data_IF_026843108471
#
_entry.id   IF_026843108471
#
_cell.length_a   1.000
_cell.length_b   1.000
_cell.length_c   1.000
_cell.angle_alpha   90.00
_cell.angle_beta   90.00
_cell.angle_gamma   90.00
#
_symmetry.space_group_name_H-M   'P 1'
#
loop_
_entity.id
_entity.type
_entity.pdbx_description
1 polymer ?
#
# COMPACT_ATOMS: atom_id res chain seq x y z
N UNK A 1 41.81 -1.89 -6.15
CA UNK A 1 41.75 -1.93 -4.89
C UNK A 1 40.40 -1.89 -4.59
N UNK A 2 40.23 -1.14 -4.09
CA UNK A 2 39.25 -0.51 -3.89
C UNK A 2 37.88 -0.37 -4.22
N UNK A 3 38.27 -1.21 -5.86
CA UNK A 3 36.63 -0.90 -6.51
C UNK A 3 36.02 -2.51 -5.96
N UNK A 4 36.68 -3.42 -5.68
CA UNK A 4 35.98 -3.74 -4.70
C UNK A 4 34.34 -3.73 -4.16
N UNK A 5 34.89 -2.71 -3.46
CA UNK A 5 33.91 -2.02 -2.54
C UNK A 5 32.28 -1.68 -3.33
N UNK A 6 32.46 -1.15 -4.57
CA UNK A 6 31.76 -1.02 -5.57
C UNK A 6 30.80 -1.68 -5.51
N UNK A 7 31.13 -3.51 -5.71
CA UNK A 7 30.30 -4.16 -5.85
C UNK A 7 29.21 -4.42 -4.86
N UNK A 8 29.43 -4.13 -3.61
CA UNK A 8 28.98 -4.02 -3.03
C UNK A 8 27.81 -3.38 -2.91
N UNK A 9 28.09 -2.33 -3.35
CA UNK A 9 27.30 -1.07 -3.57
C UNK A 9 26.01 -0.83 -4.35
N UNK A 10 26.44 -1.62 -5.32
CA UNK A 10 25.45 -2.19 -6.25
C UNK A 10 24.45 -3.31 -5.88
N UNK A 11 24.95 -3.90 -5.11
CA UNK A 11 23.68 -4.85 -4.17
C UNK A 11 22.82 -4.18 -4.07
N UNK A 12 23.02 -3.61 -2.99
CA UNK A 12 22.18 -2.62 -2.41
C UNK A 12 21.00 -2.22 -2.94
N UNK A 13 21.13 -1.55 -4.09
CA UNK A 13 20.32 -0.85 -5.31
C UNK A 13 19.07 -1.37 -5.23
N UNK A 14 19.62 -2.80 -5.67
CA UNK A 14 18.23 -3.30 -6.03
C UNK A 14 17.37 -4.36 -5.07
N UNK A 15 17.46 -4.10 -3.93
CA UNK A 15 16.87 -4.46 -2.64
C UNK A 15 16.23 -3.02 -2.41
N UNK A 16 16.32 -2.03 -2.89
CA UNK A 16 15.61 -0.85 -2.43
C UNK A 16 13.96 -0.77 -3.19
N UNK A 17 13.73 -1.87 -4.03
CA UNK A 17 12.47 -2.14 -4.44
C UNK A 17 11.29 -2.81 -3.43
N UNK A 18 11.44 -3.23 -2.73
CA UNK A 18 10.63 -3.62 -1.59
C UNK A 18 9.47 -2.96 -1.38
N UNK A 19 9.40 -2.30 -0.97
CA UNK A 19 8.61 -1.15 -0.38
C UNK A 19 8.18 0.33 -0.27
N UNK A 20 6.98 0.81 -0.69
CA UNK A 20 6.78 2.34 -0.81
C UNK A 20 5.93 2.73 0.72
N UNK A 21 6.13 3.99 0.90
CA UNK A 21 5.67 4.24 1.96
C UNK A 21 5.08 5.98 1.18
N UNK A 22 4.26 6.09 2.43
CA UNK A 22 3.55 7.38 2.23
C UNK A 22 2.97 8.41 3.57
N UNK A 23 3.29 9.29 4.08
CA UNK A 23 2.84 10.03 5.00
C UNK A 23 1.37 11.12 4.82
N UNK A 24 0.30 10.38 5.82
CA UNK A 24 -0.96 11.79 5.58
C UNK A 24 -0.94 11.76 7.12
N UNK A 25 -1.39 13.03 7.44
CA UNK A 25 -1.88 13.27 8.66
C UNK A 25 -1.42 12.92 9.89
N UNK A 26 -0.26 12.67 9.47
CA UNK A 26 1.11 11.86 10.46
C UNK A 26 0.56 10.55 10.76
N UNK A 27 -0.06 9.79 9.40
CA UNK A 27 -0.09 8.23 9.88
C UNK A 27 0.86 7.91 8.30
N UNK A 28 1.82 6.62 8.85
CA UNK A 28 2.60 6.40 7.65
C UNK A 28 1.95 5.27 7.04
N UNK A 29 2.01 5.02 5.76
CA UNK A 29 1.59 3.66 5.37
C UNK A 29 2.83 3.19 4.57
N UNK A 30 3.46 2.05 4.54
CA UNK A 30 4.36 1.11 4.12
C UNK A 30 3.45 0.28 3.74
N UNK A 31 3.35 -0.12 2.42
CA UNK A 31 3.00 -1.26 1.42
C UNK A 31 3.91 -2.02 0.19
N UNK A 32 4.20 -3.17 0.61
CA UNK A 32 4.87 -4.18 -0.55
C UNK A 32 3.89 -4.91 -1.47
N UNK A 33 4.03 -4.94 -2.73
CA UNK A 33 3.50 -6.17 -3.66
C UNK A 33 3.58 -7.19 -3.47
N UNK A 34 2.20 -7.87 -3.22
CA UNK A 34 2.25 -9.78 -2.66
C UNK A 34 1.79 -10.38 -3.96
N UNK A 35 0.81 -9.96 -4.73
CA UNK A 35 0.36 -10.83 -5.83
C UNK A 35 -0.74 -9.74 -6.60
N UNK A 36 -0.71 -9.98 -8.00
CA UNK A 36 -1.65 -10.19 -8.58
C UNK A 36 -2.56 -10.79 -9.28
N UNK A 37 -3.55 -10.48 -10.05
CA UNK A 37 -4.12 -11.88 -10.61
C UNK A 37 -5.60 -11.19 -11.74
N UNK A 38 -6.69 -11.86 -12.05
CA UNK A 38 -7.75 -11.18 -12.69
C UNK A 38 -8.86 -12.77 -11.95
N UNK A 39 -10.17 -12.14 -12.56
CA UNK A 39 -10.69 -12.86 -12.11
C UNK A 39 -12.59 -12.67 -13.19
N UNK A 40 -13.04 -13.33 -13.19
CA UNK A 40 -13.88 -12.87 -14.31
C UNK A 40 -15.30 -13.19 -13.38
N UNK A 41 -16.52 -12.29 -13.44
CA UNK A 41 -17.37 -12.27 -12.76
C UNK A 41 -18.69 -11.80 -13.46
N UNK A 42 -19.47 -12.38 -13.57
CA UNK A 42 -20.72 -12.11 -14.77
C UNK A 42 -20.38 -11.47 -16.01
N UNK A 43 -19.66 -12.63 -16.95
CA UNK A 43 -19.14 -11.74 -18.08
C UNK A 43 -18.15 -10.88 -18.13
N UNK A 44 -17.63 -10.14 -16.97
CA UNK A 44 -16.67 -9.07 -16.89
C UNK A 44 -15.27 -9.51 -16.24
N UNK A 45 -14.17 -9.06 -16.48
CA UNK A 45 -13.01 -9.29 -16.18
C UNK A 45 -12.61 -8.02 -15.03
N UNK A 46 -12.44 -8.58 -13.56
CA UNK A 46 -11.62 -7.58 -12.81
C UNK A 46 -10.12 -7.96 -12.76
N UNK A 47 -9.25 -7.18 -12.75
CA UNK A 47 -7.84 -7.17 -12.52
C UNK A 47 -7.99 -6.49 -11.21
N UNK A 48 -7.29 -7.16 -10.36
CA UNK A 48 -6.43 -7.02 -8.76
C UNK A 48 -4.87 -7.12 -8.23
N UNK A 49 -4.48 -6.21 -7.44
CA UNK A 49 -3.64 -6.20 -6.77
C UNK A 49 -3.73 -6.46 -5.41
N UNK A 50 -2.52 -6.91 -4.54
CA UNK A 50 -3.14 -7.74 -3.04
C UNK A 50 -1.53 -6.93 -2.46
N UNK A 51 -1.60 -6.37 -1.55
CA UNK A 51 -0.46 -5.78 -1.00
C UNK A 51 -0.59 -6.06 0.63
N UNK A 52 0.65 -5.91 0.78
CA UNK A 52 1.13 -6.38 2.63
C UNK A 52 0.76 -4.54 2.78
N UNK A 53 0.34 -4.31 3.88
CA UNK A 53 0.42 -2.87 4.10
C UNK A 53 0.91 -3.01 5.94
N UNK A 54 1.17 -1.77 6.12
CA UNK A 54 1.27 -1.69 7.34
C UNK A 54 1.25 -0.04 7.62
N UNK A 55 0.70 0.38 8.64
CA UNK A 55 0.30 1.08 8.92
C UNK A 55 0.72 1.79 10.31
N UNK A 56 1.24 2.79 10.44
CA UNK A 56 1.81 3.61 11.99
C UNK A 56 1.11 5.01 11.87
N UNK A 57 1.47 4.97 13.15
CA UNK A 57 0.74 6.58 13.66
C UNK A 57 2.24 7.24 14.45
N UNK A 58 2.65 8.43 13.49
CA UNK A 58 3.77 9.12 13.93
C UNK A 58 3.31 9.45 15.56
N UNK A 59 4.47 9.80 16.38
CA UNK A 59 3.99 10.43 17.78
C UNK A 59 2.61 12.08 17.60
N UNK A 60 2.13 11.59 18.36
CA UNK A 60 0.84 12.54 18.58
C UNK A 60 -0.48 11.93 18.83
N UNK A 61 -1.69 12.55 19.03
CA UNK A 61 -2.98 11.50 19.02
C UNK A 61 -3.20 10.32 18.10
N UNK A 62 -4.47 9.81 19.38
CA UNK A 62 -4.59 8.25 18.12
C UNK A 62 -5.28 8.72 17.13
N UNK A 63 -5.18 7.99 16.44
CA UNK A 63 -6.55 8.06 14.95
C UNK A 63 -7.74 7.43 15.34
N UNK A 64 -8.68 7.21 14.90
CA UNK A 64 -9.96 6.42 14.72
C UNK A 64 -9.54 5.71 12.92
N UNK A 65 -9.21 4.56 12.91
CA UNK A 65 -9.21 4.16 11.33
C UNK A 65 -10.42 4.46 10.38
N UNK A 66 -11.28 3.84 11.27
CA UNK A 66 -12.74 3.84 10.30
C UNK A 66 -13.22 5.40 10.11
N UNK A 67 -12.48 6.32 10.16
CA UNK A 67 -12.59 7.07 9.55
C UNK A 67 -11.72 7.50 8.07
N UNK A 68 -10.93 6.67 7.67
CA UNK A 68 -9.53 6.80 6.59
C UNK A 68 -10.28 5.34 5.95
N UNK A 69 -9.76 5.46 4.79
CA UNK A 69 -9.69 4.60 3.89
C UNK A 69 -8.26 4.80 3.00
N UNK A 70 -7.83 3.18 2.65
CA UNK A 70 -6.56 3.43 1.46
C UNK A 70 -7.31 3.66 0.29
N UNK A 71 -6.19 3.96 -0.67
CA UNK A 71 -6.39 4.07 -1.84
C UNK A 71 -5.02 3.98 -2.11
N UNK A 72 -4.95 2.90 -3.68
CA UNK A 72 -4.00 2.68 -4.05
C UNK A 72 -3.55 3.57 -5.76
N UNK A 73 -2.38 3.98 -5.82
CA UNK A 73 -1.60 5.03 -7.28
C UNK A 73 -0.76 4.63 -7.66
N UNK A 74 -1.01 4.15 -9.07
CA UNK A 74 0.40 4.22 -10.12
C UNK A 74 0.67 5.36 -10.41
N UNK A 75 2.42 5.33 -10.93
CA UNK A 75 3.03 6.41 -11.23
C UNK A 75 2.83 8.05 -12.12
N UNK A 76 1.73 7.51 -12.43
CA UNK A 76 0.99 8.35 -13.49
C UNK A 76 0.03 8.98 -12.67
N UNK A 77 -0.62 8.44 -11.28
CA UNK A 77 -1.43 9.14 -10.48
C UNK A 77 -3.24 8.62 -11.00
N UNK A 78 -2.73 7.42 -10.93
CA UNK A 78 -4.33 6.90 -11.43
C UNK A 78 -4.48 6.14 -10.23
N UNK A 79 -5.77 6.62 -9.70
CA UNK A 79 -6.12 6.16 -8.46
C UNK A 79 -7.16 4.66 -8.58
N UNK A 80 -6.56 3.79 -7.76
CA UNK A 80 -7.72 2.07 -7.63
C UNK A 80 -8.44 2.15 -6.53
N UNK A 81 -9.58 1.85 -6.37
CA UNK A 81 -10.46 1.67 -5.33
C UNK A 81 -10.12 0.18 -4.73
N UNK A 82 -10.00 0.10 -3.36
CA UNK A 82 -9.83 -0.62 -2.54
C UNK A 82 -10.95 -1.80 -3.00
N UNK A 83 -11.07 -3.06 -2.92
CA UNK A 83 -12.05 -4.10 -3.13
C UNK A 83 -11.92 -4.69 -2.10
N UNK A 84 -11.30 -5.67 -1.15
CA UNK A 84 -10.83 -5.81 0.33
C UNK A 84 -10.01 -5.38 0.80
N UNK A 85 -9.93 -5.45 2.53
CA UNK A 85 -9.01 -4.78 3.19
C UNK A 85 -9.09 -5.58 4.78
N UNK A 86 -8.30 -5.90 5.37
CA UNK A 86 -8.43 -6.81 6.12
C UNK A 86 -8.90 -5.34 7.38
N UNK A 87 -9.92 -5.99 8.24
CA UNK A 87 -10.58 -5.55 9.24
C UNK A 87 -9.54 -4.32 10.27
N UNK A 88 -8.69 -4.81 10.89
CA UNK A 88 -7.39 -4.07 11.28
C UNK A 88 -7.20 -3.15 10.86
N UNK A 89 -7.30 -3.10 9.25
CA UNK A 89 -6.62 -1.60 8.57
C UNK A 89 -8.00 -0.55 8.31
N UNK A 90 -9.30 -0.95 8.78
CA UNK A 90 -10.01 -0.27 8.42
C UNK A 90 -10.68 0.43 9.89
N UNK A 91 -10.48 -0.27 10.76
CA UNK A 91 -11.06 0.10 12.36
C UNK A 91 -10.17 0.21 13.46
N UNK A 92 -10.77 0.50 13.86
CA UNK A 92 -9.81 0.45 15.71
C UNK A 92 -9.20 1.83 15.65
N UNK A 93 -8.23 2.05 16.91
CA UNK A 93 -7.39 3.04 17.41
C UNK A 93 -6.26 2.98 16.45
N UNK A 94 -5.28 4.16 16.19
CA UNK A 94 -4.50 4.04 15.86
C UNK A 94 -3.51 4.34 16.60
N UNK A 95 -2.52 3.55 17.26
CA UNK A 95 -1.51 4.42 18.51
C UNK A 95 -0.41 4.99 18.06
N UNK A 96 0.30 5.79 18.46
CA UNK A 96 1.93 5.59 18.09
C UNK A 96 2.55 4.70 18.96
N UNK A 97 3.56 3.81 17.70
CA UNK A 97 3.96 2.96 18.46
C UNK A 97 3.58 1.49 18.20
N UNK A 98 2.55 1.77 17.82
CA UNK A 98 1.83 0.50 17.47
C UNK A 98 1.38 -0.12 16.17
N UNK A 99 2.16 -0.18 15.45
CA UNK A 99 1.37 -0.84 13.39
C UNK A 99 0.88 -1.55 14.10
N UNK A 100 -0.42 -1.68 13.19
CA UNK A 100 -1.62 -2.17 12.09
C UNK A 100 -0.51 -3.47 10.86
N UNK A 101 -1.13 -4.31 10.65
CA UNK A 101 -0.28 -4.96 9.41
C UNK A 101 -1.70 -5.43 8.97
N UNK A 102 -1.56 -5.72 7.84
CA UNK A 102 -2.84 -6.61 6.93
C UNK A 102 -2.50 -6.69 5.83
N UNK A 103 -3.94 -6.76 5.11
CA UNK A 103 -3.96 -7.14 3.38
C UNK A 103 -5.08 -6.28 2.76
N UNK A 104 -4.50 -5.51 1.86
CA UNK A 104 -5.41 -4.89 0.95
C UNK A 104 -5.62 -5.19 -0.80
N UNK A 105 -6.45 -5.44 -0.90
CA UNK A 105 -6.65 -5.40 -2.40
C UNK A 105 -7.43 -4.42 -3.34
N UNK A 106 -7.23 -4.05 -4.12
CA UNK A 106 -7.20 -3.02 -4.93
C UNK A 106 -7.80 -3.75 -6.96
N UNK A 107 -8.88 -3.19 -7.33
CA UNK A 107 -8.91 -3.37 -7.98
C UNK A 107 -9.33 -2.67 -9.01
N UNK A 108 -9.27 -3.07 -10.75
CA UNK A 108 -9.53 -1.97 -11.53
C UNK A 108 -10.22 -3.25 -12.66
N UNK A 109 -11.17 -2.60 -13.75
CA UNK A 109 -11.87 -3.33 -14.73
C UNK A 109 -10.75 -3.39 -15.96
N UNK A 110 -9.56 -3.00 -15.81
CA UNK A 110 -8.18 -3.01 -16.75
C UNK A 110 -7.14 -3.46 -16.06
N UNK A 111 -6.15 -3.69 -16.50
CA UNK A 111 -5.24 -4.31 -15.88
C UNK A 111 -4.03 -3.12 -15.37
N UNK A 112 -4.60 -2.03 -15.15
CA UNK A 112 -4.00 -0.56 -15.17
C UNK A 112 -3.47 -1.16 -13.78
N UNK A 113 -4.57 -1.49 -12.86
CA UNK A 113 -4.34 -1.71 -11.54
C UNK A 113 -2.73 -2.52 -11.52
N UNK A 114 -2.38 -3.17 -12.18
CA UNK A 114 -1.19 -3.83 -12.27
C UNK A 114 0.08 -2.84 -11.96
N UNK A 115 0.06 -1.57 -12.12
CA UNK A 115 0.52 -0.62 -12.32
C UNK A 115 0.69 0.26 -10.66
N UNK A 116 0.04 0.03 -10.15
CA UNK A 116 -0.09 0.17 -8.93
C UNK A 116 0.82 0.00 -7.98
N UNK A 117 1.56 1.24 -7.53
CA UNK A 117 3.03 1.18 -6.49
C UNK A 117 3.06 1.78 -5.39
N UNK A 118 1.67 3.08 -5.36
CA UNK A 118 1.66 3.44 -3.74
C UNK A 118 0.62 3.30 -3.32
N UNK A 119 0.49 3.19 -1.75
CA UNK A 119 -0.92 2.89 -1.27
C UNK A 119 -0.94 4.59 0.21
N UNK A 120 -2.04 5.07 -0.04
CA UNK A 120 -1.82 6.14 0.53
C UNK A 120 -3.76 6.09 1.69
N UNK A 121 -3.24 6.72 2.99
CA UNK A 121 -4.44 7.04 3.40
C UNK A 121 -4.94 8.03 3.56
N UNK A 122 -6.31 8.19 3.36
CA UNK A 122 -7.01 9.37 3.07
C UNK A 122 -8.68 9.57 3.95
N UNK A 123 -8.89 10.67 4.20
CA UNK A 123 -10.15 10.71 4.71
C UNK A 123 -11.08 10.76 3.72
N UNK A 124 -11.16 11.10 2.77
CA UNK A 124 -11.79 10.97 1.62
C UNK A 124 -12.14 10.13 0.91
N UNK A 125 -13.58 9.18 1.72
CA UNK A 125 -13.60 7.90 1.05
C UNK A 125 -14.81 7.40 0.36
N UNK A 126 -15.00 8.49 -0.76
CA UNK A 126 -16.16 8.14 -1.97
C UNK A 126 -15.49 7.45 -2.86
#
# INVERSE_FOLDING_TARGET
>A
MKFLTIAGALSLTVLCTAANAAVSDDIAVYATAKSQGSVSVGGKDVYTKTFDVSVAKLPGDTVDLSKFCLKAYSPDNKVFKLDTVDEKLSRGVLKAGKPVKGIAVFASETDAVYQAALVKISDDCK
#
